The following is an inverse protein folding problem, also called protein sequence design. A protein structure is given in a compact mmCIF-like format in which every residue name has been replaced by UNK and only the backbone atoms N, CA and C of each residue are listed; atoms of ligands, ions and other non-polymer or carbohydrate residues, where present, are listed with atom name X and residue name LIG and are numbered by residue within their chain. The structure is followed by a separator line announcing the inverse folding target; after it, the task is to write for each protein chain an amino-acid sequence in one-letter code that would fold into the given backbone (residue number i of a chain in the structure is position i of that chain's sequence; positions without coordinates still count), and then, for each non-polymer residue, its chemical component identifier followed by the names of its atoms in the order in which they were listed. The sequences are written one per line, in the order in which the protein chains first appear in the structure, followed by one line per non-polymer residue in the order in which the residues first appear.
data_IF_645781387181
#
_entry.id   IF_645781387181
#
_cell.length_a   1.000
_cell.length_b   1.000
_cell.length_c   1.000
_cell.angle_alpha   90.00
_cell.angle_beta   90.00
_cell.angle_gamma   90.00
#
_symmetry.space_group_name_H-M   'P 1'
#
loop_
_entity.id
_entity.type
_entity.pdbx_description
1 polymer ?
#
# COMPACT_ATOMS: atom_id res chain seq x y z
N UNK A 1 -0.44 -21.90 3.44
CA UNK A 1 1.39 -21.95 4.23
C UNK A 1 0.68 -19.84 4.87
N UNK A 2 2.00 -19.65 5.35
CA UNK A 2 1.78 -18.33 6.31
C UNK A 2 2.83 -17.26 5.46
N UNK A 3 2.67 -15.84 5.03
CA UNK A 3 3.17 -14.73 4.96
C UNK A 3 3.01 -14.06 6.33
N UNK A 4 4.42 -13.71 6.41
CA UNK A 4 4.59 -12.62 7.47
C UNK A 4 4.76 -10.85 7.01
N UNK A 5 3.94 -9.82 7.94
CA UNK A 5 3.95 -9.03 7.47
C UNK A 5 4.54 -7.72 8.30
N UNK A 6 5.23 -8.10 9.21
CA UNK A 6 5.49 -7.44 9.99
C UNK A 6 6.21 -6.14 9.80
N UNK A 7 7.16 -6.49 8.86
CA UNK A 7 7.97 -5.55 8.41
C UNK A 7 7.67 -4.56 7.55
N UNK A 8 6.62 -4.55 7.09
CA UNK A 8 5.81 -3.89 6.35
C UNK A 8 4.05 -3.54 6.32
N UNK A 9 3.20 -4.56 6.29
CA UNK A 9 2.25 -3.88 6.75
C UNK A 9 1.75 -3.77 8.27
N UNK A 10 2.45 -4.98 8.60
CA UNK A 10 2.17 -4.67 10.22
C UNK A 10 2.38 -3.26 10.93
N UNK A 11 3.54 -2.85 10.70
CA UNK A 11 4.26 -1.71 11.40
C UNK A 11 3.71 -0.26 10.66
N UNK A 12 3.34 -0.10 8.98
CA UNK A 12 2.19 0.32 8.65
C UNK A 12 1.11 0.28 9.47
N UNK A 13 0.09 -0.55 9.72
CA UNK A 13 -0.87 -0.25 10.39
C UNK A 13 -1.19 0.11 11.62
N UNK A 14 0.13 -0.26 12.28
CA UNK A 14 -0.10 0.20 14.04
C UNK A 14 0.75 1.36 14.57
N UNK A 15 1.86 1.66 13.73
CA UNK A 15 2.93 2.48 14.34
C UNK A 15 2.91 3.42 12.84
N UNK A 16 2.06 3.81 12.35
CA UNK A 16 2.39 4.99 10.82
C UNK A 16 3.81 4.69 10.16
N UNK A 17 3.90 3.34 9.80
CA UNK A 17 5.15 3.13 9.08
C UNK A 17 6.57 3.53 9.57
N UNK A 18 6.13 3.84 10.73
CA UNK A 18 7.99 4.43 11.85
C UNK A 18 9.17 3.67 12.28
N UNK A 19 8.75 2.06 11.78
CA UNK A 19 9.71 1.19 12.04
C UNK A 19 10.60 1.74 11.03
N UNK A 20 12.17 1.61 11.95
CA UNK A 20 13.53 2.01 11.27
C UNK A 20 13.80 0.76 11.05
N UNK A 21 14.93 0.76 10.00
CA UNK A 21 15.52 -0.15 9.41
C UNK A 21 16.33 -0.50 10.60
N UNK A 22 16.88 -0.03 11.48
CA UNK A 22 18.19 -0.75 12.70
C UNK A 22 16.85 -1.65 13.22
N UNK A 23 16.01 -1.30 13.75
CA UNK A 23 15.27 -2.02 14.60
C UNK A 23 14.68 -3.43 13.78
N UNK A 24 14.46 -3.62 12.46
CA UNK A 24 14.37 -4.62 11.72
C UNK A 24 15.66 -5.88 11.91
N UNK A 25 16.53 -5.30 11.79
CA UNK A 25 18.11 -5.92 11.25
C UNK A 25 18.14 -7.11 12.62
N UNK A 26 18.14 -7.01 13.73
CA UNK A 26 18.56 -7.84 14.80
C UNK A 26 17.22 -9.14 14.44
N UNK A 27 16.17 -8.93 14.01
CA UNK A 27 15.07 -10.32 14.05
C UNK A 27 15.46 -10.89 12.43
N UNK A 28 16.30 -10.37 11.68
CA UNK A 28 15.94 -11.24 10.22
C UNK A 28 16.80 -12.38 10.28
N UNK A 29 17.43 -13.18 11.33
CA UNK A 29 18.14 -14.29 11.33
C UNK A 29 17.16 -15.60 12.08
N UNK A 30 15.91 -14.56 12.86
CA UNK A 30 15.21 -15.28 13.52
C UNK A 30 13.60 -16.04 12.81
N UNK A 31 13.93 -14.32 11.71
CA UNK A 31 12.53 -14.67 10.94
C UNK A 31 12.81 -15.62 9.74
N UNK A 32 14.19 -15.92 9.20
CA UNK A 32 14.84 -16.61 8.39
C UNK A 32 14.62 -18.38 8.93
N UNK A 33 14.53 -18.54 9.49
CA UNK A 33 13.88 -19.87 10.66
C UNK A 33 12.52 -20.24 10.63
N UNK A 34 11.85 -19.02 10.32
CA UNK A 34 10.23 -19.32 10.62
C UNK A 34 9.76 -20.34 9.49
N UNK A 35 9.85 -20.60 8.49
CA UNK A 35 9.14 -21.52 7.72
C UNK A 35 8.20 -20.76 7.11
N UNK A 36 8.23 -19.43 7.07
CA UNK A 36 7.33 -18.68 6.15
C UNK A 36 7.36 -18.92 4.75
N UNK A 37 6.58 -18.88 3.58
CA UNK A 37 5.98 -18.54 2.35
C UNK A 37 6.72 -17.28 2.15
N UNK A 38 6.50 -16.13 2.46
CA UNK A 38 7.42 -15.02 2.10
C UNK A 38 6.98 -14.31 3.34
N UNK A 39 8.09 -13.16 3.23
CA UNK A 39 8.10 -11.89 4.12
C UNK A 39 7.87 -10.96 2.80
N UNK A 40 6.83 -10.23 4.06
CA UNK A 40 6.46 -8.73 2.86
C UNK A 40 7.18 -8.11 3.75
N UNK A 41 8.17 -6.89 3.12
CA UNK A 41 9.16 -6.49 3.75
C UNK A 41 9.46 -5.15 3.08
N UNK A 42 8.35 -4.99 1.94
CA UNK A 42 8.85 -3.50 1.35
C UNK A 42 7.84 -3.14 0.67
N UNK A 43 7.58 -1.66 -0.43
CA UNK A 43 6.45 -1.72 -0.99
C UNK A 43 5.53 -0.59 0.48
N UNK A 44 4.09 -0.48 -0.48
CA UNK A 44 3.28 0.12 -0.13
C UNK A 44 3.89 1.61 0.32
N UNK A 45 3.58 1.65 1.94
CA UNK A 45 4.11 3.53 2.67
C UNK A 45 5.48 3.61 2.51
N UNK A 46 6.09 2.33 2.84
CA UNK A 46 8.00 2.23 3.70
C UNK A 46 8.41 3.05 2.42
N UNK A 47 8.67 3.08 1.28
CA UNK A 47 9.42 3.67 0.61
C UNK A 47 9.52 5.62 0.75
N UNK A 48 7.77 5.62 0.68
CA UNK A 48 7.73 7.39 1.33
C UNK A 48 7.99 7.76 1.97
N UNK A 49 8.42 6.65 3.49
CA UNK A 49 7.84 6.88 4.29
C UNK A 49 10.03 7.12 5.50
N UNK A 50 10.23 6.11 4.63
CA UNK A 50 11.87 6.09 4.96
C UNK A 50 12.63 7.38 5.36
N UNK A 51 11.91 8.04 3.19
CA UNK A 51 12.51 8.96 2.95
C UNK A 51 12.39 10.08 3.51
N UNK A 52 10.92 9.99 3.53
CA UNK A 52 10.25 12.02 3.98
C UNK A 52 10.53 12.21 6.09
N UNK A 53 10.66 11.12 6.74
CA UNK A 53 10.45 10.89 8.35
C UNK A 53 11.74 10.19 8.60
N UNK A 54 12.13 9.03 8.21
CA UNK A 54 13.02 8.50 8.88
C UNK A 54 14.82 9.20 8.43
N UNK A 55 14.73 9.60 7.34
CA UNK A 55 16.04 10.30 6.71
C UNK A 55 16.76 8.89 6.37
N UNK A 56 16.21 7.38 6.10
CA UNK A 56 16.67 6.65 5.24
C UNK A 56 16.66 6.43 4.14
N UNK A 57 17.49 5.20 3.08
CA UNK A 57 17.39 5.09 1.71
C UNK A 57 16.56 3.97 1.82
N UNK A 58 15.16 3.62 1.24
CA UNK A 58 14.74 2.46 1.06
C UNK A 58 15.35 1.28 0.54
N UNK A 59 16.45 1.63 -0.43
CA UNK A 59 16.70 0.95 -1.46
C UNK A 59 17.80 -0.33 -0.47
N UNK A 60 18.60 0.70 0.37
CA UNK A 60 19.70 0.26 1.56
C UNK A 60 19.18 -0.68 2.48
N UNK A 61 17.94 -0.25 2.94
CA UNK A 61 16.85 -1.18 3.52
C UNK A 61 16.64 -2.08 2.92
N UNK A 62 16.42 -2.50 1.84
CA UNK A 62 15.33 -3.47 0.98
C UNK A 62 17.13 -4.48 1.19
N UNK A 63 18.01 -3.63 0.74
CA UNK A 63 19.19 -4.89 0.56
C UNK A 63 20.13 -5.54 2.08
N UNK A 64 19.93 -4.34 2.69
CA UNK A 64 20.18 -5.37 4.47
C UNK A 64 18.83 -6.42 4.80
N UNK A 65 17.44 -6.44 4.12
CA UNK A 65 16.85 -6.71 4.36
C UNK A 65 17.18 -8.88 3.71
N UNK A 66 17.50 -8.26 2.29
CA UNK A 66 17.41 -9.45 1.46
C UNK A 66 18.73 -10.12 1.98
N UNK A 67 20.00 -9.19 2.64
CA UNK A 67 21.22 -9.99 2.93
C UNK A 67 20.90 -10.96 4.09
N UNK A 68 19.64 -10.30 5.29
CA UNK A 68 19.68 -10.99 6.38
C UNK A 68 18.55 -12.29 6.63
N UNK A 69 17.77 -12.12 5.45
CA UNK A 69 16.65 -13.52 4.97
C UNK A 69 17.20 -13.80 4.01
N UNK A 70 17.84 -14.75 3.78
CA UNK A 70 18.48 -15.65 2.27
C UNK A 70 17.74 -17.28 1.98
N UNK A 71 16.77 -17.46 3.04
CA UNK A 71 16.00 -19.19 2.99
C UNK A 71 14.61 -18.42 3.08
N UNK A 72 14.44 -17.38 3.49
CA UNK A 72 12.90 -16.76 3.03
C UNK A 72 12.87 -15.64 2.05
N UNK A 73 11.35 -16.05 1.22
CA UNK A 73 11.00 -15.34 -0.10
C UNK A 73 10.54 -13.89 0.54
N UNK A 74 11.20 -12.75 0.12
CA UNK A 74 10.25 -11.51 -0.32
C UNK A 74 9.73 -10.91 -0.97
N UNK A 75 9.23 -10.63 -0.22
CA UNK A 75 7.29 -9.71 -0.85
C UNK A 75 7.58 -8.29 -0.52
N UNK A 76 6.69 -7.90 -1.93
CA UNK A 76 6.49 -6.31 -1.86
C UNK A 76 4.88 -6.08 -2.28
N UNK A 77 4.55 -4.84 -1.88
CA UNK A 77 3.26 -4.31 -2.46
C UNK A 77 3.34 -3.12 -3.58
N UNK A 78 2.97 -3.53 -4.89
CA UNK A 78 3.44 -2.60 -5.75
C UNK A 78 1.43 -2.04 -5.86
N UNK A 79 1.54 -0.36 -5.87
CA UNK A 79 -0.14 -0.32 -6.71
C UNK A 79 0.05 0.33 -8.35
N UNK A 80 0.27 -1.13 -8.66
CA UNK A 80 0.21 -1.14 -9.86
C UNK A 80 1.08 -0.20 -11.21
N UNK A 81 0.37 0.84 -11.97
CA UNK A 81 0.67 2.37 -12.23
C UNK A 81 1.21 2.96 -11.42
N UNK A 82 0.47 3.26 -9.75
CA UNK A 82 1.30 4.12 -9.24
C UNK A 82 2.73 3.39 -8.28
N UNK A 83 3.06 2.50 -8.58
CA UNK A 83 4.52 2.05 -8.32
C UNK A 83 4.05 2.10 -6.57
N UNK A 84 5.29 2.80 -5.79
CA UNK A 84 5.28 3.03 -4.46
C UNK A 84 4.56 4.90 -3.91
N UNK A 85 4.08 5.01 -5.09
CA UNK A 85 3.37 6.84 -4.91
C UNK A 85 2.52 7.21 -5.02
N UNK A 86 1.79 8.00 -5.37
CA UNK A 86 0.20 8.49 -5.09
C UNK A 86 -0.34 9.34 -6.86
N UNK A 87 0.06 8.91 -7.91
CA UNK A 87 -0.04 9.32 -8.90
C UNK A 87 0.35 8.62 -10.02
N UNK A 88 -0.21 8.29 -10.95
CA UNK A 88 0.31 7.39 -12.45
C UNK A 88 1.52 7.78 -12.99
N UNK A 89 2.44 6.86 -13.09
CA UNK A 89 3.69 6.74 -13.52
C UNK A 89 3.66 6.77 -14.81
N UNK A 90 4.19 7.60 -15.85
CA UNK A 90 5.07 6.87 -17.12
C UNK A 90 5.42 5.35 -17.01
N UNK A 91 5.50 4.80 -18.35
CA UNK A 91 5.77 3.49 -18.43
C UNK A 91 7.21 3.40 -18.28
N UNK A 92 7.97 4.19 -18.65
CA UNK A 92 9.93 4.03 -18.36
C UNK A 92 10.29 4.40 -16.94
N UNK A 93 9.20 4.78 -15.93
CA UNK A 93 9.31 4.84 -14.93
C UNK A 93 8.96 3.69 -14.34
N UNK A 94 8.24 2.74 -14.67
CA UNK A 94 7.33 1.69 -14.33
C UNK A 94 8.16 0.35 -14.39
N UNK A 95 8.57 0.59 -15.63
CA UNK A 95 9.77 -0.21 -15.92
C UNK A 95 11.58 -0.23 -15.42
N UNK A 96 11.74 1.22 -14.92
CA UNK A 96 12.99 0.58 -13.77
C UNK A 96 12.68 0.56 -13.07
N UNK A 97 11.86 0.60 -12.19
CA UNK A 97 11.70 0.98 -10.96
C UNK A 97 11.53 -0.73 -10.73
N UNK A 98 10.23 -1.85 -11.72
CA UNK A 98 10.55 -2.95 -11.85
C UNK A 98 11.80 -3.53 -11.32
N UNK A 99 12.61 -3.38 -12.56
CA UNK A 99 13.99 -3.52 -12.86
C UNK A 99 15.15 -3.49 -11.85
N UNK A 100 14.75 -2.50 -10.78
CA UNK A 100 15.69 -2.41 -9.87
C UNK A 100 15.15 -3.49 -8.90
N UNK A 101 13.93 -3.09 -8.39
CA UNK A 101 13.50 -4.74 -7.79
C UNK A 101 14.01 -5.99 -7.90
N UNK A 102 13.87 -6.34 -8.82
CA UNK A 102 14.52 -7.27 -9.34
C UNK A 102 15.97 -7.42 -9.39
N UNK A 103 16.72 -6.41 -9.18
CA UNK A 103 18.13 -6.55 -9.13
C UNK A 103 18.38 -6.41 -7.51
N UNK A 104 17.23 -5.99 -6.60
CA UNK A 104 17.58 -6.17 -5.39
C UNK A 104 17.26 -6.99 -4.59
N UNK A 105 16.77 -8.51 -5.45
CA UNK A 105 16.41 -9.67 -5.04
C UNK A 105 15.15 -10.16 -4.49
N UNK A 106 14.38 -9.08 -4.58
CA UNK A 106 12.74 -9.05 -4.79
C UNK A 106 12.26 -10.58 -5.18
N UNK A 107 11.67 -11.46 -4.38
CA UNK A 107 11.22 -13.02 -5.34
C UNK A 107 9.92 -12.47 -5.75
N UNK A 108 8.60 -11.55 -5.00
CA UNK A 108 7.35 -12.09 -5.12
C UNK A 108 6.72 -10.30 -5.03
N UNK A 109 6.07 -10.14 -6.23
CA UNK A 109 5.28 -8.72 -6.46
C UNK A 109 3.82 -8.55 -6.02
N UNK A 110 3.55 -8.27 -5.02
CA UNK A 110 1.81 -7.85 -5.08
C UNK A 110 1.35 -6.84 -5.76
N UNK A 111 0.70 -6.86 -6.64
CA UNK A 111 0.11 -5.76 -7.96
C UNK A 111 -1.21 -5.60 -7.68
N UNK A 112 -1.66 -4.31 -7.40
CA UNK A 112 -3.13 -4.09 -7.03
C UNK A 112 -3.77 -2.66 -7.90
N UNK A 113 -4.65 -2.62 -8.58
CA UNK A 113 -4.92 -0.98 -8.56
C UNK A 113 -6.08 -0.97 -7.49
N UNK A 114 -6.09 0.51 -7.07
CA UNK A 114 -7.12 0.79 -6.33
C UNK A 114 -8.91 0.38 -6.88
N UNK A 115 -9.03 0.77 -8.15
CA UNK A 115 -10.40 0.63 -8.76
C UNK A 115 -10.45 -0.74 -9.33
N UNK A 116 -9.48 -2.24 -9.38
CA UNK A 116 -9.76 -2.89 -9.92
C UNK A 116 -9.56 -2.68 -11.26
N UNK A 117 -8.88 -1.75 -11.90
CA UNK A 117 -9.15 -1.88 -13.21
C UNK A 117 -7.23 -2.30 -13.98
N UNK A 118 -7.75 -3.18 -14.57
CA UNK A 118 -7.13 -4.49 -15.20
C UNK A 118 -6.20 -3.89 -15.77
N UNK A 119 -6.25 -2.46 -16.96
CA UNK A 119 -5.66 -1.88 -17.88
C UNK A 119 -4.11 -1.11 -17.20
N UNK A 120 -4.36 -0.55 -15.33
CA UNK A 120 -3.41 -0.06 -14.81
C UNK A 120 -2.38 -0.86 -14.00
N UNK A 121 -2.49 -2.24 -14.31
CA UNK A 121 -2.06 -3.15 -13.97
C UNK A 121 -1.21 -4.02 -15.19
N UNK A 122 -0.83 -3.70 -16.58
CA UNK A 122 -1.04 -4.40 -17.45
C UNK A 122 0.64 -4.27 -17.59
N UNK A 123 0.92 -2.92 -18.20
CA UNK A 123 2.60 -2.77 -17.54
C UNK A 123 3.74 -3.19 -16.54
N UNK A 124 3.15 -3.02 -15.17
CA UNK A 124 3.62 -3.52 -14.27
C UNK A 124 3.82 -5.40 -13.90
N UNK A 125 2.68 -5.94 -14.61
CA UNK A 125 2.59 -7.44 -14.63
C UNK A 125 3.54 -7.43 -15.63
N UNK A 126 3.36 -7.13 -16.78
CA UNK A 126 4.35 -7.68 -18.14
C UNK A 126 6.31 -7.51 -17.38
N UNK A 127 6.28 -6.37 -17.13
CA UNK A 127 7.92 -6.36 -16.54
C UNK A 127 8.23 -7.32 -15.26
N UNK A 128 7.28 -7.16 -14.31
CA UNK A 128 7.30 -8.18 -13.42
C UNK A 128 7.90 -9.28 -13.86
N UNK A 129 6.92 -9.62 -15.26
CA UNK A 129 7.51 -11.38 -15.58
C UNK A 129 8.38 -11.25 -16.49
N UNK A 130 8.52 -10.28 -16.93
CA UNK A 130 10.09 -10.48 -17.98
C UNK A 130 11.02 -10.41 -16.90
N UNK A 131 11.14 -9.78 -15.83
CA UNK A 131 12.38 -9.72 -15.03
C UNK A 131 12.33 -11.47 -13.90
N UNK A 132 11.52 -12.45 -14.31
CA UNK A 132 11.14 -13.56 -13.60
C UNK A 132 10.98 -13.17 -12.43
N UNK A 133 10.06 -12.69 -11.35
CA UNK A 133 9.60 -11.84 -10.33
C UNK A 133 8.06 -12.90 -10.76
N UNK A 134 7.96 -13.49 -9.16
CA UNK A 134 6.74 -14.16 -9.06
C UNK A 134 5.50 -13.25 -8.74
N UNK A 135 4.73 -13.07 -9.84
CA UNK A 135 3.70 -11.61 -10.10
C UNK A 135 2.67 -12.91 -8.98
N UNK A 136 1.96 -11.91 -8.19
CA UNK A 136 0.57 -12.01 -7.65
C UNK A 136 -0.40 -10.83 -7.85
N UNK A 137 -1.20 -11.36 -8.44
CA UNK A 137 -2.19 -10.56 -9.03
C UNK A 137 -3.48 -9.97 -7.54
N UNK A 138 -3.99 -8.92 -7.22
CA UNK A 138 -4.72 -8.78 -6.29
C UNK A 138 -5.72 -7.90 -6.69
N UNK A 139 -6.90 -8.41 -6.04
CA UNK A 139 -8.13 -7.86 -5.99
C UNK A 139 -8.56 -7.12 -4.69
N UNK A 140 -8.56 -6.08 -4.90
CA UNK A 140 -8.88 -4.97 -4.27
C UNK A 140 -10.68 -5.29 -3.49
N UNK A 141 -10.88 -6.10 -2.71
CA UNK A 141 -12.51 -6.61 -1.71
C UNK A 141 -12.53 -5.19 -0.95
N UNK A 142 -14.16 -5.17 -1.62
CA UNK A 142 -15.25 -3.97 -0.70
C UNK A 142 -16.52 -4.59 -1.36
N UNK A 143 -17.20 -4.25 -0.56
CA UNK A 143 -18.78 -4.63 -0.68
C UNK A 143 -19.59 -3.46 -0.86
N UNK A 144 -20.48 -3.63 -2.08
CA UNK A 144 -21.48 -2.86 -3.05
C UNK A 144 -22.65 -3.93 -4.06
N UNK A 145 -23.36 -3.30 -4.36
CA UNK A 145 -24.36 -3.71 -5.06
C UNK A 145 -23.97 -4.34 -6.37
N UNK A 146 -22.50 -3.85 -6.72
CA UNK A 146 -21.70 -3.91 -7.86
C UNK A 146 -20.75 -5.56 -7.65
N UNK A 147 -20.28 -5.03 -6.54
CA UNK A 147 -19.05 -6.16 -5.89
C UNK A 147 -19.74 -7.15 -5.60
N UNK A 148 -20.62 -8.44 -6.86
CA UNK A 148 -20.89 -9.48 -6.71
C UNK A 148 -19.44 -10.83 -6.91
N UNK A 149 -19.99 -11.74 -6.68
CA UNK A 149 -19.30 -12.89 -6.72
C UNK A 149 -18.56 -13.22 -8.45
N UNK A 150 -19.99 -12.67 -9.09
CA UNK A 150 -19.34 -12.84 -10.58
C UNK A 150 -18.00 -11.93 -10.96
N UNK A 151 -18.78 -10.41 -10.11
CA UNK A 151 -17.58 -9.42 -10.55
C UNK A 151 -15.86 -10.06 -10.45
N UNK A 152 -15.95 -10.50 -9.08
CA UNK A 152 -14.38 -10.97 -8.41
C UNK A 152 -14.55 -12.26 -9.54
N UNK A 153 -15.00 -12.80 -9.46
CA UNK A 153 -14.51 -13.95 -10.80
C UNK A 153 -14.28 -13.90 -12.48
N UNK A 154 -14.50 -12.42 -12.70
CA UNK A 154 -14.18 -11.94 -14.19
C UNK A 154 -13.31 -10.88 -14.05
N UNK A 155 -12.75 -10.96 -12.91
CA UNK A 155 -11.74 -9.40 -12.55
C UNK A 155 -10.38 -10.78 -12.23
N UNK A 156 -10.62 -11.97 -11.65
CA UNK A 156 -9.89 -13.02 -11.49
C UNK A 156 -9.54 -13.41 -12.79
N UNK A 157 -10.42 -13.38 -13.43
CA UNK A 157 -9.81 -14.03 -14.93
C UNK A 157 -9.03 -13.19 -15.96
N UNK A 158 -9.45 -12.20 -15.87
CA UNK A 158 -8.73 -11.12 -16.67
C UNK A 158 -6.89 -10.95 -15.50
N UNK A 159 -7.34 -11.03 -14.56
CA UNK A 159 -5.29 -11.07 -14.02
C UNK A 159 -4.89 -12.63 -14.54
N UNK A 160 -5.58 -13.67 -14.78
CA UNK A 160 -5.04 -15.04 -14.83
C UNK A 160 -4.80 -14.85 -16.48
N UNK A 161 -5.56 -14.16 -17.14
CA UNK A 161 -5.36 -13.90 -18.34
C UNK A 161 -3.87 -12.89 -19.06
N UNK A 162 -3.70 -12.67 -18.09
CA UNK A 162 -2.35 -11.21 -18.04
C UNK A 162 -1.18 -12.33 -17.53
N UNK A 163 -1.32 -13.22 -16.93
CA UNK A 163 0.02 -14.41 -16.61
C UNK A 163 -0.03 -14.17 -15.24
N UNK A 164 -0.36 -14.10 -14.28
CA UNK A 164 0.03 -13.93 -13.01
C UNK A 164 0.00 -15.33 -12.46
N UNK A 165 1.14 -15.30 -11.51
CA UNK A 165 1.66 -16.46 -11.04
C UNK A 165 0.54 -16.95 -9.84
N UNK A 166 -0.01 -15.83 -9.00
CA UNK A 166 -1.02 -15.86 -7.83
C UNK A 166 -1.91 -15.18 -7.71
N UNK A 167 -3.11 -15.16 -6.82
CA UNK A 167 -4.55 -14.42 -6.63
C UNK A 167 -3.98 -13.83 -5.55
N UNK A 168 -4.31 -12.99 -5.31
CA UNK A 168 -4.43 -12.62 -4.02
C UNK A 168 -6.04 -11.48 -3.63
N UNK A 169 -7.03 -11.90 -2.44
CA UNK A 169 -8.13 -11.34 -2.12
C UNK A 169 -7.62 -10.44 -1.16
N UNK A 170 -7.79 -9.13 -1.35
CA UNK A 170 -6.69 -7.59 -0.54
C UNK A 170 -7.76 -7.15 -0.37
N UNK A 171 -8.65 -7.73 1.04
CA UNK A 171 -9.26 -7.20 1.82
C UNK A 171 -8.66 -5.71 3.00
N UNK A 172 -8.41 -4.71 2.23
CA UNK A 172 -7.56 -3.90 3.18
C UNK A 172 -8.67 -3.05 4.52
N UNK A 173 -10.14 -2.75 4.35
CA UNK A 173 -10.83 -2.55 5.49
C UNK A 173 -11.28 -3.57 6.11
N UNK A 174 -10.81 -4.68 6.40
CA UNK A 174 -11.24 -5.78 7.23
C UNK A 174 -12.53 -6.11 6.63
N UNK A 175 -13.27 -6.22 5.68
CA UNK A 175 -14.97 -6.43 5.11
C UNK A 175 -15.20 -7.32 4.94
N UNK A 176 -14.54 -8.58 4.62
CA UNK A 176 -14.31 -9.85 3.99
C UNK A 176 -15.15 -11.11 5.53
N UNK A 177 -16.09 -11.22 5.30
CA UNK A 177 -17.21 -12.08 6.65
C UNK A 177 -16.78 -13.48 5.79
N UNK A 178 -16.36 -14.43 6.84
CA UNK A 178 -16.40 -15.58 6.72
C UNK A 178 -17.29 -16.76 5.67
N UNK A 179 -18.73 -16.19 5.36
CA UNK A 179 -19.33 -16.45 4.20
C UNK A 179 -19.14 -16.44 2.67
N UNK A 180 -18.87 -14.79 2.72
CA UNK A 180 -18.15 -14.36 1.44
C UNK A 180 -16.68 -14.83 1.24
N UNK A 181 -15.82 -15.10 2.30
CA UNK A 181 -14.34 -15.76 2.65
C UNK A 181 -14.92 -16.96 1.31
N UNK A 182 -15.26 -17.75 2.39
CA UNK A 182 -15.49 -19.31 2.00
C UNK A 182 -16.53 -19.43 0.15
N UNK A 183 -17.60 -18.64 0.08
CA UNK A 183 -17.33 -18.61 -1.38
C UNK A 183 -16.37 -18.43 -2.50
N UNK A 184 -16.16 -16.82 -2.08
CA UNK A 184 -14.97 -16.66 -3.15
C UNK A 184 -13.87 -17.02 -3.08
N UNK A 185 -13.36 -18.01 -2.38
CA UNK A 185 -12.43 -18.73 -2.46
C UNK A 185 -12.24 -20.02 -2.89
N UNK A 186 -13.43 -20.77 -2.53
CA UNK A 186 -13.77 -21.78 -3.66
C UNK A 186 -13.85 -22.12 -4.93
N UNK A 187 -14.70 -20.56 -4.80
CA UNK A 187 -14.78 -20.58 -6.63
C UNK A 187 -13.81 -20.05 -7.45
N UNK A 188 -12.70 -19.31 -6.90
CA UNK A 188 -11.37 -18.58 -7.21
C UNK A 188 -10.44 -20.32 -7.66
N UNK A 189 -10.90 -21.18 -6.41
CA UNK A 189 -9.82 -22.77 -6.52
C UNK A 189 -10.14 -23.11 -7.97
N UNK A 190 -11.79 -23.89 -7.74
CA UNK A 190 -12.72 -24.41 -8.70
C UNK A 190 -12.14 -24.01 -10.15
N UNK A 191 -12.23 -22.27 -10.31
CA UNK A 191 -12.64 -21.60 -11.84
C UNK A 191 -10.55 -21.73 -12.39
N UNK A 192 -10.01 -21.44 -11.39
CA UNK A 192 -8.66 -21.17 -11.82
C UNK A 192 -7.28 -22.48 -11.30
N UNK A 193 -6.07 -21.99 -11.61
CA UNK A 193 -5.24 -23.52 -10.98
C UNK A 193 -4.43 -22.42 -10.07
N UNK A 194 -4.11 -21.30 -10.38
CA UNK A 194 -3.15 -20.40 -9.69
C UNK A 194 -3.57 -20.96 -7.97
N UNK A 195 -2.29 -20.64 -6.88
CA UNK A 195 -2.60 -20.00 -6.01
C UNK A 195 -3.40 -18.94 -4.94
N UNK A 196 -4.34 -19.33 -4.24
CA UNK A 196 -5.24 -18.23 -3.69
C UNK A 196 -4.79 -17.79 -2.66
N UNK A 197 -4.23 -15.90 -2.09
CA UNK A 197 -3.73 -16.22 -1.31
C UNK A 197 -5.00 -14.92 -0.32
N UNK A 198 -5.49 -15.01 0.71
CA UNK A 198 -6.10 -14.00 1.66
C UNK A 198 -5.50 -13.39 2.50
N UNK A 199 -5.60 -11.84 2.20
CA UNK A 199 -4.95 -10.59 3.47
C UNK A 199 -6.40 -9.86 3.68
N UNK A 200 -6.15 -9.78 5.21
CA UNK A 200 -7.07 -9.15 5.63
C UNK A 200 -6.87 -8.34 7.01
N UNK A 201 -7.20 -7.33 6.95
CA UNK A 201 -7.06 -6.51 8.63
C UNK A 201 -8.07 -6.89 9.79
N UNK A 202 -7.99 -6.75 10.51
CA UNK A 202 -9.14 -7.58 11.90
C UNK A 202 -9.22 -6.32 12.22
N UNK A 203 -9.86 -4.56 11.53
CA UNK A 203 -10.54 -3.76 12.43
C UNK A 203 -11.73 -3.83 13.15
N UNK A 204 -12.60 -4.72 11.52
CA UNK A 204 -13.88 -5.01 12.33
C UNK A 204 -14.19 -6.42 12.85
N UNK A 205 -13.05 -7.07 13.05
CA UNK A 205 -12.85 -8.13 13.75
C UNK A 205 -13.66 -9.47 13.12
N UNK A 206 -13.65 -9.65 11.79
CA UNK A 206 -13.76 -10.73 10.64
C UNK A 206 -12.71 -11.04 10.31
N UNK A 207 -11.36 -10.77 10.46
CA UNK A 207 -10.02 -11.33 9.71
C UNK A 207 -9.49 -12.79 9.97
N UNK A 208 -9.99 -12.90 11.08
CA UNK A 208 -9.20 -13.73 11.68
C UNK A 208 -10.65 -15.23 11.71
N UNK A 209 -11.86 -15.09 11.63
CA UNK A 209 -13.38 -15.94 10.88
C UNK A 209 -13.11 -16.12 9.75
N UNK A 210 -12.92 -14.84 8.54
CA UNK A 210 -12.64 -15.38 7.22
C UNK A 210 -11.72 -16.13 6.75
N UNK A 211 -10.37 -15.89 7.60
CA UNK A 211 -9.04 -16.49 6.97
C UNK A 211 -9.61 -18.40 7.71
N UNK A 212 -10.54 -18.78 8.63
CA UNK A 212 -10.83 -19.91 8.96
C UNK A 212 -11.81 -20.27 8.36
N UNK A 213 -12.59 -19.37 7.42
CA UNK A 213 -13.61 -20.11 6.52
C UNK A 213 -12.45 -20.37 4.91
N UNK A 214 -11.93 -19.71 4.54
CA UNK A 214 -10.80 -19.41 3.74
C UNK A 214 -10.08 -20.66 3.46
N UNK A 215 -9.83 -21.13 4.92
CA UNK A 215 -8.95 -22.33 4.93
C UNK A 215 -9.51 -23.63 4.60
N UNK A 216 -10.95 -23.68 5.34
CA UNK A 216 -12.04 -24.52 4.95
C UNK A 216 -12.42 -24.71 3.60
N UNK A 217 -12.21 -23.60 2.58
CA UNK A 217 -12.41 -23.43 1.31
C UNK A 217 -11.61 -23.82 0.32
N UNK A 218 -10.03 -24.39 1.10
CA UNK A 218 -8.93 -24.43 -0.01
C UNK A 218 -7.68 -23.33 -0.77
N UNK A 219 -8.00 -21.77 0.49
CA UNK A 219 -6.93 -20.85 0.35
C UNK A 219 -5.45 -21.64 0.75
N UNK A 220 -4.47 -21.57 -0.34
CA UNK A 220 -3.01 -21.89 -0.15
C UNK A 220 -2.34 -20.84 0.98
N UNK A 221 -2.81 -19.33 0.87
CA UNK A 221 -1.61 -18.67 1.63
C UNK A 221 -1.97 -17.89 2.74
N UNK A 222 -1.66 -17.01 3.50
CA UNK A 222 -2.48 -16.40 4.66
C UNK A 222 -1.79 -15.47 5.30
N UNK A 223 -1.82 -14.08 5.09
CA UNK A 223 -0.90 -13.31 5.57
C UNK A 223 -1.39 -12.79 6.75
N UNK A 224 -0.41 -12.94 7.56
CA UNK A 224 0.14 -12.75 8.97
C UNK A 224 0.93 -12.07 9.82
N UNK A 225 0.63 -11.61 10.93
CA UNK A 225 1.77 -10.82 11.64
C UNK A 225 2.38 -11.58 13.01
N UNK A 226 3.49 -11.61 13.64
CA UNK A 226 3.66 -11.68 14.34
C UNK A 226 2.67 -11.10 15.88
N UNK A 227 2.71 -11.63 16.89
CA UNK A 227 1.74 -10.78 17.74
C UNK A 227 1.67 -9.40 18.41
N UNK A 228 2.89 -9.10 18.32
CA UNK A 228 3.37 -7.77 19.32
C UNK A 228 2.29 -7.09 17.82
N UNK A 229 2.90 -6.94 16.34
CA UNK A 229 1.98 -6.44 15.40
C UNK A 229 1.32 -6.56 14.99
N UNK A 230 0.31 -7.59 15.40
CA UNK A 230 -0.80 -8.50 14.79
C UNK A 230 -1.84 -7.74 15.39
N UNK A 231 -3.37 -7.91 15.10
CA UNK A 231 -4.68 -7.60 15.31
C UNK A 231 -4.79 -5.73 15.34
N UNK A 232 -6.13 -5.61 16.01
CA UNK A 232 -6.51 -4.20 15.29
C UNK A 232 -6.22 -3.74 14.06
N UNK A 233 -5.96 -2.78 13.50
CA UNK A 233 -5.78 -2.67 12.27
C UNK A 233 -4.76 -3.36 10.99
N UNK A 234 -4.30 -4.25 12.08
CA UNK A 234 -2.94 -5.20 11.04
C UNK A 234 -3.75 -6.38 11.29
N UNK A 235 -3.20 -7.69 10.42
CA UNK A 235 -3.61 -8.46 10.06
C UNK A 235 -3.43 -10.11 11.58
N UNK A 236 -4.14 -10.63 11.54
CA UNK A 236 -4.46 -12.04 12.50
C UNK A 236 -2.71 -12.39 13.08
N UNK A 237 -2.64 -12.10 13.87
CA UNK A 237 -1.58 -13.40 14.85
C UNK A 237 -1.13 -14.47 14.00
N UNK A 238 0.37 -14.94 13.50
CA UNK A 238 1.09 -15.80 12.62
C UNK A 238 0.57 -16.83 14.03
N UNK A 239 1.03 -16.97 15.42
CA UNK A 239 0.73 -17.88 16.70
C UNK A 239 -0.51 -18.32 16.45
N UNK A 240 -1.80 -17.61 16.75
CA UNK A 240 -3.10 -17.95 17.10
C UNK A 240 -3.71 -18.87 15.43
N UNK A 241 -2.95 -18.08 14.24
CA UNK A 241 -3.68 -18.65 13.08
C UNK A 241 -2.73 -20.64 12.91
N UNK A 242 -1.48 -20.26 13.37
CA UNK A 242 -0.64 -21.86 12.84
C UNK A 242 -1.38 -22.98 13.34
N UNK A 243 -1.76 -22.70 15.01
CA UNK A 243 -2.35 -23.80 15.97
C UNK A 243 -3.93 -24.03 15.39
N UNK A 244 -4.82 -22.74 15.12
CA UNK A 244 -5.75 -22.75 14.40
C UNK A 244 -6.19 -23.73 13.31
N UNK A 245 -5.05 -23.71 12.51
CA UNK A 245 -4.68 -24.17 11.01
C UNK A 245 -4.06 -25.59 10.98
N UNK A 246 -2.94 -25.69 11.97
CA UNK A 246 -2.19 -27.29 11.56
C UNK A 246 -2.63 -28.39 13.52
N UNK A 247 -3.45 -27.49 13.55
CA UNK A 247 -3.48 -28.15 15.58
C UNK A 247 -2.68 -28.93 16.16
N UNK A 248 -2.42 -29.93 17.13
CA UNK A 248 -1.57 -30.32 18.20
C UNK A 248 -0.28 -30.95 17.81
N UNK A 249 0.30 -30.47 16.03
CA UNK A 249 0.87 -31.47 15.74
C UNK A 249 2.98 -30.75 16.15
N UNK A 250 4.00 -31.85 15.72
CA UNK A 250 4.97 -31.08 16.08
C UNK A 250 5.12 -29.95 14.86
N UNK A 251 5.80 -28.65 15.86
CA UNK A 251 5.73 -27.40 14.32
C UNK A 251 6.74 -27.35 13.54
N UNK A 252 6.73 -27.07 12.20
CA UNK A 252 7.58 -26.59 11.34
C UNK A 252 8.25 -25.06 10.96
N UNK A 253 7.88 -24.59 12.64
CA UNK A 253 8.96 -23.76 12.37
C UNK A 253 9.98 -23.26 14.36
N UNK A 254 10.57 -22.82 14.14
CA UNK A 254 11.24 -22.58 15.23
C UNK A 254 10.75 -21.89 16.31
N UNK A 255 10.71 -22.35 17.84
CA UNK A 255 10.03 -21.68 19.01
C UNK A 255 11.01 -20.86 19.75
N UNK A 256 12.13 -20.88 19.58
CA UNK A 256 12.79 -19.89 20.31
C UNK A 256 13.32 -19.03 19.34
N UNK A 257 13.01 -19.13 17.76
CA UNK A 257 13.14 -17.87 16.93
C UNK A 257 11.64 -17.07 17.14
N UNK A 258 10.88 -17.79 17.00
CA UNK A 258 9.70 -17.15 17.38
C UNK A 258 9.44 -16.38 18.98
N UNK A 259 9.52 -16.90 19.75
CA UNK A 259 9.75 -16.10 20.76
C UNK A 259 10.93 -15.02 21.08
N UNK A 260 12.03 -15.03 20.63
CA UNK A 260 12.68 -14.15 20.21
C UNK A 260 12.09 -13.02 19.56
N UNK A 261 11.46 -13.32 18.53
CA UNK A 261 10.62 -12.04 17.56
C UNK A 261 9.44 -11.64 18.45
N UNK A 262 8.90 -12.11 19.31
CA UNK A 262 7.59 -11.72 20.44
C UNK A 262 7.85 -10.96 21.15
N UNK A 263 9.30 -11.27 21.86
CA UNK A 263 10.40 -10.34 22.94
C UNK A 263 10.88 -9.10 22.52
N UNK A 264 11.26 -9.04 21.10
CA UNK A 264 12.24 -8.26 20.55
C UNK A 264 10.94 -7.18 19.86
N UNK A 265 10.02 -6.95 19.20
CA UNK A 265 9.03 -6.49 18.70
C UNK A 265 8.02 -5.31 19.89
N UNK A 266 7.76 -6.63 20.90
CA UNK A 266 7.42 -5.70 22.13
C UNK A 266 8.08 -4.52 22.43
N UNK A 267 9.61 -4.70 22.52
CA UNK A 267 10.62 -3.76 22.25
C UNK A 267 10.54 -2.79 21.31
N UNK A 268 10.13 -2.96 20.79
CA UNK A 268 10.23 -2.31 19.25
C UNK A 268 9.05 -1.48 19.66
N UNK A 269 8.01 -1.93 19.37
CA UNK A 269 6.55 -1.23 19.84
C UNK A 269 6.70 -0.29 20.70
N UNK A 270 7.05 -0.65 21.84
CA UNK A 270 7.36 -0.03 23.55
C UNK A 270 7.98 1.44 22.52
N UNK A 271 8.60 1.74 21.69
CA UNK A 271 9.74 2.41 21.58
C UNK A 271 8.54 3.67 20.60
N UNK A 272 7.64 3.56 19.98
CA UNK A 272 6.59 4.07 18.98
C UNK A 272 5.47 4.36 19.46
N UNK A 273 5.00 4.21 20.87
CA UNK A 273 3.84 4.56 21.34
C UNK A 273 3.29 5.80 21.08
N UNK A 274 4.28 7.18 20.43
CA UNK A 274 3.50 7.86 19.82
C UNK A 274 2.92 8.05 18.29
N UNK A 275 3.19 6.92 17.79
CA UNK A 275 2.49 5.97 16.65
C UNK A 275 1.58 5.14 16.97
N UNK A 276 1.37 4.65 17.94
CA UNK A 276 0.29 3.41 17.91
C UNK A 276 -0.72 3.64 17.92
N UNK A 277 -1.81 3.11 17.28
CA UNK A 277 -2.98 3.03 17.09
C UNK A 277 -3.62 3.10 18.47
N UNK A 278 -3.25 2.01 19.14
CA UNK A 278 -3.49 1.63 20.18
C UNK A 278 -4.87 1.29 20.52
N UNK A 279 -5.36 0.42 19.48
CA UNK A 279 -6.79 -0.06 18.94
C UNK A 279 -6.96 -1.51 20.20
N UNK A 280 -8.22 -1.01 21.02
CA UNK A 280 -8.24 -2.04 22.28
C UNK A 280 -9.53 -2.88 21.81
N UNK A 281 -10.08 -2.48 20.88
CA UNK A 281 -11.51 -3.59 20.63
C UNK A 281 -11.97 -3.28 18.77
N UNK A 282 -12.35 -4.01 18.32
CA UNK A 282 -13.02 -3.68 17.44
C UNK A 282 -13.78 -2.56 17.06
N UNK A 283 -13.61 -1.74 15.64
CA UNK A 283 -14.40 -0.93 14.91
C UNK A 283 -15.70 -1.11 14.14
N UNK A 284 -17.02 -1.51 15.03
CA UNK A 284 -17.76 -1.65 13.87
C UNK A 284 -18.14 -0.77 12.60
N UNK A 285 -18.22 0.60 12.91
CA UNK A 285 -17.70 1.96 11.87
C UNK A 285 -17.42 1.35 10.82
N UNK A 286 -16.50 0.59 10.51
CA UNK A 286 -15.44 0.27 9.38
C UNK A 286 -16.67 -0.68 8.48
N UNK A 287 -17.22 -1.37 9.32
CA UNK A 287 -17.80 -2.07 8.43
C UNK A 287 -19.19 -1.63 7.31
N UNK A 288 -19.67 -0.34 8.06
CA UNK A 288 -20.56 0.55 7.08
C UNK A 288 -20.05 1.54 5.80
N UNK A 289 -19.25 2.25 6.98
CA UNK A 289 -18.66 3.41 6.31
C UNK A 289 -16.79 3.09 5.51
N UNK A 290 -16.48 1.45 5.05
CA UNK A 290 -15.63 1.06 4.46
C UNK A 290 -14.38 2.02 4.32
N UNK A 291 -14.29 3.06 5.52
CA UNK A 291 -12.62 3.70 5.43
C UNK A 291 -11.92 2.95 6.06
N UNK A 292 -10.47 2.69 5.48
CA UNK A 292 -9.69 1.75 6.38
C UNK A 292 -9.18 2.61 7.32
N UNK A 293 -8.25 1.81 8.60
CA UNK A 293 -8.02 2.36 10.00
C UNK A 293 -7.36 3.21 9.71
N UNK A 294 -5.85 3.08 8.88
CA UNK A 294 -4.96 4.43 8.23
C UNK A 294 -5.95 5.67 8.01
N UNK A 295 -6.83 5.85 7.17
CA UNK A 295 -7.31 6.81 6.87
C UNK A 295 -8.71 7.31 7.73
N UNK A 296 -8.85 6.44 8.35
CA UNK A 296 -10.02 6.72 9.78
C UNK A 296 -9.11 7.89 10.61
N UNK A 297 -8.17 7.60 11.12
CA UNK A 297 -7.40 8.20 11.74
C UNK A 297 -6.83 9.53 11.46
N UNK A 298 -6.28 9.34 9.58
CA UNK A 298 -6.62 10.66 8.97
C UNK A 298 -7.30 11.71 9.27
N UNK A 299 -8.47 10.93 9.49
CA UNK A 299 -10.04 12.30 8.79
C UNK A 299 -10.10 12.42 10.31
N UNK A 300 -9.93 11.82 11.18
CA UNK A 300 -10.18 12.55 12.25
C UNK A 300 -9.15 13.06 13.02
N UNK A 301 -7.76 13.44 12.73
CA UNK A 301 -6.79 14.02 13.32
C UNK A 301 -7.17 15.93 12.14
N UNK A 302 -7.87 15.36 10.97
CA UNK A 302 -8.57 16.92 10.09
C UNK A 302 -9.69 17.56 10.98
N UNK A 303 -10.71 16.39 11.29
CA UNK A 303 -11.78 17.16 12.11
C UNK A 303 -10.96 17.94 13.39
N UNK A 304 -10.36 17.27 14.14
CA UNK A 304 -9.90 17.60 14.93
C UNK A 304 -8.96 19.12 15.15
N UNK A 305 -7.69 19.49 13.87
CA UNK A 305 -7.37 20.28 13.78
C UNK A 305 -8.14 21.40 13.08
N UNK A 306 -9.99 20.91 12.51
CA UNK A 306 -10.80 22.24 12.14
C UNK A 306 -11.45 22.67 13.02
N UNK A 307 -11.70 22.13 14.73
CA UNK A 307 -12.71 21.59 15.76
C UNK A 307 -13.75 21.30 15.39
N UNK A 308 -13.81 20.22 14.43
CA UNK A 308 -15.26 20.14 13.74
C UNK A 308 -15.56 18.45 14.07
N UNK A 309 -15.03 18.41 15.31
CA UNK A 309 -15.37 16.73 16.12
C UNK A 309 -16.60 16.14 16.00
N UNK A 310 -17.32 17.02 15.84
CA UNK A 310 -18.99 16.98 16.25
C UNK A 310 -19.87 16.45 15.03
N UNK A 311 -18.72 16.39 13.81
CA UNK A 311 -19.06 16.39 12.19
C UNK A 311 -19.09 14.80 11.96
N UNK A 312 -18.38 14.13 12.64
CA UNK A 312 -17.49 12.65 11.92
C UNK A 312 -19.00 11.89 11.93
N UNK A 313 -19.71 11.58 12.52
CA UNK A 313 -20.95 10.48 12.35
C UNK A 313 -21.49 11.03 11.23
N UNK A 314 -21.90 12.30 10.65
CA UNK A 314 -22.37 12.85 9.31
C UNK A 314 -21.49 12.52 8.09
N UNK A 315 -20.04 12.58 8.78
CA UNK A 315 -19.54 12.18 7.74
C UNK A 315 -18.72 10.77 6.90
N UNK A 316 -18.99 10.07 8.57
CA UNK A 316 -19.29 8.58 8.34
C UNK A 316 -21.04 8.04 7.46
N UNK A 317 -21.83 8.81 7.55
CA UNK A 317 -22.58 8.70 6.68
C UNK A 317 -23.03 9.44 5.49
N UNK A 318 -22.53 9.92 5.06
CA UNK A 318 -22.09 10.49 3.72
C UNK A 318 -21.03 9.97 2.78
N UNK A 319 -20.13 9.58 3.78
CA UNK A 319 -19.37 8.23 2.84
C UNK A 319 -19.85 6.89 1.81
N UNK A 320 -20.73 6.21 1.95
CA UNK A 320 -21.29 5.43 0.74
C UNK A 320 -22.31 6.33 0.15
N UNK A 321 -22.45 7.44 0.03
CA UNK A 321 -23.36 7.91 -0.68
C UNK A 321 -22.18 8.61 -1.55
N UNK A 322 -21.27 9.41 -1.24
CA UNK A 322 -20.19 9.43 -1.79
C UNK A 322 -19.30 8.88 -3.16
N UNK A 323 -19.43 7.66 -2.29
CA UNK A 323 -19.05 6.14 -2.45
C UNK A 323 -19.97 5.96 -4.08
N UNK A 324 -20.99 5.76 -3.79
CA UNK A 324 -22.11 5.67 -4.65
C UNK A 324 -21.73 6.30 -5.86
N UNK A 325 -22.14 7.83 -5.42
CA UNK A 325 -22.20 9.17 -6.90
C UNK A 325 -20.91 8.49 -7.45
N UNK A 326 -19.45 8.12 -6.81
CA UNK A 326 -18.34 8.09 -7.47
C UNK A 326 -18.20 6.31 -8.13
N UNK A 327 -19.53 5.80 -8.64
CA UNK A 327 -19.03 4.37 -9.21
C UNK A 327 -18.65 3.14 -8.42
N UNK A 328 -18.57 3.39 -6.92
CA UNK A 328 -17.92 2.08 -6.16
C UNK A 328 -17.39 1.69 -6.12
N UNK A 329 -16.15 2.86 -6.11
CA UNK A 329 -14.78 2.58 -6.01
C UNK A 329 -14.56 1.66 -4.60
N UNK A 330 -13.79 0.51 -4.60
CA UNK A 330 -12.98 0.33 -3.29
C UNK A 330 -12.41 1.12 -2.85
N UNK A 331 -12.95 1.43 -1.53
CA UNK A 331 -11.71 2.04 -0.65
C UNK A 331 -10.35 2.12 -0.41
N UNK A 332 -9.55 2.42 -0.78
CA UNK A 332 -7.93 2.02 -0.89
C UNK A 332 -7.14 3.53 -1.49
N UNK A 333 -5.62 3.21 -1.24
CA UNK A 333 -5.00 4.66 -1.97
C UNK A 333 -5.25 4.68 -3.35
N UNK A 334 -5.34 5.33 -4.27
CA UNK A 334 -5.87 7.18 -3.54
C UNK A 334 -6.96 7.36 -2.95
N UNK A 335 -8.54 6.62 -3.75
CA UNK A 335 -9.54 6.59 -3.89
C UNK A 335 -10.55 6.89 -2.22
N UNK A 336 -9.98 6.00 -1.29
CA UNK A 336 -10.56 6.33 -0.17
C UNK A 336 -9.97 7.94 0.71
N UNK A 337 -8.89 8.44 0.34
CA UNK A 337 -8.83 9.59 0.77
C UNK A 337 -9.79 10.98 -0.34
N UNK A 338 -9.93 10.54 -1.68
CA UNK A 338 -11.09 11.13 -2.44
C UNK A 338 -12.46 11.14 -1.54
N UNK A 339 -12.83 10.20 -1.61
CA UNK A 339 -14.25 9.82 -1.09
C UNK A 339 -14.68 10.32 0.50
N UNK A 340 -13.26 10.16 0.90
CA UNK A 340 -13.63 10.87 2.69
C UNK A 340 -13.47 12.27 2.97
N UNK A 341 -12.58 13.13 1.62
CA UNK A 341 -12.56 14.14 1.93
C UNK A 341 -13.39 14.67 1.06
N UNK A 342 -14.17 14.24 0.11
CA UNK A 342 -15.15 14.54 -0.67
C UNK A 342 -16.59 14.58 0.31
N UNK A 343 -16.58 13.51 0.70
CA UNK A 343 -17.95 13.43 1.74
C UNK A 343 -17.73 14.53 2.83
N UNK A 344 -16.52 15.10 3.64
CA UNK A 344 -16.28 16.25 4.30
C UNK A 344 -16.66 16.82 4.16
N UNK A 345 -16.23 17.78 2.90
CA UNK A 345 -16.65 18.87 2.00
C UNK A 345 -18.27 18.85 1.79
N UNK A 346 -18.97 18.02 1.92
CA UNK A 346 -20.44 18.03 1.43
C UNK A 346 -21.23 18.38 2.86
N UNK A 347 -20.47 17.52 3.92
CA UNK A 347 -21.24 17.77 5.01
C UNK A 347 -21.22 19.36 5.45
N UNK A 348 -20.10 20.12 5.46
CA UNK A 348 -19.72 21.43 5.79
C UNK A 348 -20.21 22.25 4.84
N UNK A 349 -20.87 22.10 3.47
CA UNK A 349 -20.41 23.02 2.55
C UNK A 349 -21.77 22.85 1.55
N UNK A 350 -22.63 21.58 1.76
CA UNK A 350 -23.50 20.79 0.57
C UNK A 350 -22.63 20.44 -0.36
N UNK A 351 -23.66 19.16 -0.75
CA UNK A 351 -23.53 17.86 -1.97
C UNK A 351 -22.59 18.70 -2.72
N UNK A 352 -21.12 18.56 -3.16
CA UNK A 352 -20.71 19.12 -4.27
C UNK A 352 -20.88 20.04 -4.71
N UNK A 353 -20.78 21.04 -3.41
CA UNK A 353 -21.24 22.65 -3.62
C UNK A 353 -19.36 23.03 -3.41
N UNK A 354 -18.80 22.21 -3.14
CA UNK A 354 -17.17 21.89 -2.69
C UNK A 354 -16.49 20.94 -3.43
N UNK A 355 -15.64 20.95 -4.45
CA UNK A 355 -15.28 19.56 -5.53
C UNK A 355 -13.59 19.76 -5.25
N UNK A 356 -12.96 18.38 -4.94
CA UNK A 356 -11.45 18.64 -4.66
C UNK A 356 -10.93 18.52 -6.41
N UNK A 357 -9.65 19.09 -6.60
CA UNK A 357 -9.53 18.61 -8.04
C UNK A 357 -8.62 16.80 -8.05
N UNK A 358 -9.08 16.08 -6.83
CA UNK A 358 -8.87 14.57 -6.76
C UNK A 358 -9.82 14.33 -7.33
N UNK A 359 -11.42 15.10 -7.08
CA UNK A 359 -12.57 14.03 -7.58
C UNK A 359 -12.83 14.69 -8.53
N UNK A 360 -12.41 15.97 -9.23
CA UNK A 360 -12.48 16.20 -10.45
C UNK A 360 -11.47 15.14 -11.29
N UNK A 361 -10.14 14.72 -11.19
CA UNK A 361 -9.99 14.25 -11.84
C UNK A 361 -9.73 12.59 -11.95
N UNK A 362 -10.72 12.41 -10.71
CA UNK A 362 -11.48 11.17 -11.02
C UNK A 362 -12.72 11.26 -11.95
N UNK A 363 -13.41 12.06 -11.79
CA UNK A 363 -14.81 12.19 -12.58
C UNK A 363 -13.98 12.35 -13.90
N UNK A 364 -12.81 12.94 -14.54
CA UNK A 364 -11.74 12.67 -15.87
C UNK A 364 -11.61 11.75 -16.13
N UNK A 365 -11.48 10.30 -15.24
CA UNK A 365 -10.88 9.09 -15.61
C UNK A 365 -9.62 9.05 -15.26
N UNK A 366 -8.91 10.21 -14.72
CA UNK A 366 -7.67 10.34 -14.36
C UNK A 366 -6.95 8.86 -13.58
N UNK A 367 -7.78 8.27 -12.66
CA UNK A 367 -6.87 7.54 -11.61
C UNK A 367 -7.84 5.73 -12.67
N UNK A 368 -8.33 5.64 -13.88
CA UNK A 368 -8.48 4.72 -14.21
C UNK A 368 -10.21 4.49 -14.38
N UNK A 369 -11.07 3.46 -14.90
CA UNK A 369 -12.15 2.98 -14.65
C UNK A 369 -13.13 2.83 -13.62
N UNK A 370 -14.27 3.43 -13.01
CA UNK A 370 -15.06 2.90 -12.06
C UNK A 370 -15.27 1.54 -11.94
N UNK A 371 -15.82 0.83 -11.02
CA UNK A 371 -16.43 -0.60 -11.25
C UNK A 371 -17.63 -0.68 -11.77
N UNK A 372 -18.54 0.88 -11.63
CA UNK A 372 -20.05 1.37 -12.59
C UNK A 372 -20.02 2.56 -12.28
N UNK A 373 -20.56 3.01 -13.62
CA UNK A 373 -20.94 4.52 -13.94
C UNK A 373 -20.80 5.26 -13.03
N UNK A 374 -20.38 6.55 -12.82
CA UNK A 374 -20.64 7.35 -12.04
C UNK A 374 -21.90 8.47 -12.26
N UNK A 375 -22.44 8.91 -11.71
CA UNK A 375 -23.80 9.72 -11.54
C UNK A 375 -23.58 10.85 -12.36
N UNK A 376 -24.48 10.69 -13.20
CA UNK A 376 -24.89 11.53 -14.84
C UNK A 376 -24.57 13.24 -13.91
N UNK A 377 -25.29 13.03 -13.44
CA UNK A 377 -25.47 14.79 -12.71
C UNK A 377 -23.90 15.10 -12.25
N UNK A 378 -23.14 14.46 -11.50
CA UNK A 378 -22.38 15.07 -10.82
C UNK A 378 -21.36 14.64 -12.00
N UNK A 379 -20.93 13.85 -13.15
CA UNK A 379 -20.50 14.22 -14.66
C UNK A 379 -20.94 15.02 -14.96
N UNK A 380 -21.67 15.86 -15.38
CA UNK A 380 -22.06 17.15 -15.55
C UNK A 380 -21.72 18.03 -15.18
N UNK A 381 -21.97 18.32 -13.79
CA UNK A 381 -21.51 19.24 -12.83
C UNK A 381 -20.17 19.71 -12.91
N UNK A 382 -19.15 18.76 -13.46
CA UNK A 382 -17.41 18.53 -13.10
C UNK A 382 -17.52 18.96 -14.76
N UNK A 383 -17.39 18.50 -15.51
CA UNK A 383 -16.92 17.97 -17.27
C UNK A 383 -17.98 19.25 -17.75
N UNK A 384 -19.01 19.50 -17.77
CA UNK A 384 -19.85 20.16 -18.58
C UNK A 384 -20.15 19.03 -19.55
N UNK A 385 -19.79 19.69 -21.28
CA UNK A 385 -19.80 19.02 -22.50
C UNK A 385 -18.12 18.51 -22.93
N UNK A 386 -17.68 18.20 -21.77
CA UNK A 386 -16.47 17.23 -21.79
C UNK A 386 -16.64 16.38 -21.22
N UNK A 387 -15.94 14.83 -22.28
CA UNK A 387 -16.30 13.58 -21.87
C UNK A 387 -14.72 13.21 -20.81
N UNK A 388 -15.12 12.46 -20.61
CA UNK A 388 -13.86 11.43 -19.50
C UNK A 388 -13.41 10.63 -20.46
N UNK A 389 -11.48 10.55 -20.04
CA UNK A 389 -10.79 10.00 -20.85
C UNK A 389 -11.56 8.74 -20.54
N UNK A 390 -11.25 7.48 -21.81
CA UNK A 390 -11.69 6.46 -22.18
C UNK A 390 -10.24 5.24 -22.32
N UNK A 391 -9.29 6.02 -22.24
CA UNK A 391 -7.97 5.12 -22.48
C UNK A 391 -7.48 4.33 -21.21
N UNK A 392 -6.35 4.28 -20.98
CA UNK A 392 -5.43 3.32 -19.50
C UNK A 392 -4.85 5.22 -19.47
N UNK A 393 -4.99 5.99 -18.41
CA UNK A 393 -4.44 7.49 -18.05
C UNK A 393 -2.88 7.30 -18.45
N UNK A 394 -1.96 6.83 -18.17
CA UNK A 394 -1.05 6.31 -18.46
C UNK A 394 -0.46 6.36 -19.48
N UNK A 395 -1.02 6.10 -20.86
CA UNK A 395 -1.07 6.24 -22.33
C UNK A 395 -1.09 7.90 -22.82
N UNK A 396 -1.26 9.02 -21.85
CA UNK A 396 -1.30 10.03 -22.17
C UNK A 396 -0.17 11.15 -21.50
N UNK A 397 0.91 9.91 -20.69
CA UNK A 397 1.53 10.64 -19.89
C UNK A 397 2.95 10.35 -20.68
N UNK A 398 3.93 11.58 -21.17
CA UNK A 398 5.31 11.48 -21.99
C UNK A 398 6.48 10.60 -20.92
N UNK A 399 7.56 9.70 -21.29
CA UNK A 399 8.66 9.85 -20.74
C UNK A 399 9.09 10.55 -19.90
N UNK A 400 9.12 10.13 -18.33
CA UNK A 400 9.41 11.01 -17.55
C UNK A 400 10.95 10.93 -17.05
N UNK A 401 12.04 9.90 -17.48
CA UNK A 401 13.01 9.71 -16.93
C UNK A 401 13.73 10.54 -17.37
N UNK A 402 14.63 10.70 -18.53
CA UNK A 402 14.98 11.05 -19.52
C UNK A 402 15.68 12.63 -18.71
N UNK A 403 14.30 13.20 -19.00
CA UNK A 403 14.28 14.70 -18.77
C UNK A 403 14.58 14.79 -17.25
N UNK A 404 14.05 14.03 -16.58
CA UNK A 404 14.50 13.99 -14.96
C UNK A 404 15.80 14.03 -14.59
N UNK A 405 16.36 13.21 -14.97
CA UNK A 405 18.19 13.11 -15.09
C UNK A 405 18.41 14.12 -15.05
N UNK A 406 18.25 14.62 -16.73
CA UNK A 406 18.96 16.46 -17.26
C UNK A 406 18.79 17.59 -15.92
N UNK A 407 17.14 17.58 -15.56
CA UNK A 407 17.42 18.59 -14.56
C UNK A 407 17.85 18.01 -13.28
N UNK A 408 17.92 16.84 -13.16
CA UNK A 408 18.51 17.14 -11.41
C UNK A 408 20.25 16.82 -11.13
N UNK A 409 20.65 16.25 -12.53
CA UNK A 409 22.75 16.53 -13.03
C UNK A 409 22.88 15.56 -11.74
N UNK A 410 23.69 16.51 -10.68
CA UNK A 410 24.96 16.58 -9.97
C UNK A 410 23.85 15.36 -8.69
N UNK A 411 22.62 15.80 -8.14
CA UNK A 411 21.89 15.04 -7.32
C UNK A 411 21.31 13.69 -6.88
N UNK A 412 21.33 13.04 -8.67
CA UNK A 412 21.11 11.91 -8.85
C UNK A 412 22.36 11.52 -10.26
N UNK A 413 22.85 10.03 -8.79
CA UNK A 413 24.36 9.46 -9.28
C UNK A 413 23.94 8.17 -9.63
N UNK A 414 22.95 7.49 -9.17
CA UNK A 414 22.56 6.54 -9.58
C UNK A 414 20.69 6.40 -9.88
N UNK A 415 20.45 5.47 -10.44
CA UNK A 415 18.77 5.02 -10.70
C UNK A 415 18.13 4.87 -9.89
N UNK A 416 18.72 4.46 -8.41
CA UNK A 416 17.79 4.52 -7.57
C UNK A 416 17.63 5.96 -7.11
N UNK A 417 18.75 6.75 -7.11
CA UNK A 417 18.58 8.40 -6.79
C UNK A 417 17.26 9.05 -7.60
N UNK A 418 17.08 8.58 -8.71
CA UNK A 418 16.25 9.14 -9.76
C UNK A 418 15.21 9.14 -9.57
N UNK A 419 14.58 7.47 -9.23
CA UNK A 419 13.62 6.94 -8.83
C UNK A 419 13.12 7.39 -7.65
N UNK A 420 14.13 7.75 -6.86
CA UNK A 420 13.69 8.52 -5.52
C UNK A 420 13.31 10.13 -5.83
N UNK A 421 13.64 10.77 -6.25
CA UNK A 421 13.45 12.09 -6.66
C UNK A 421 11.98 12.08 -7.55
N UNK A 422 11.56 10.93 -8.42
CA UNK A 422 10.61 10.85 -9.60
C UNK A 422 9.79 10.40 -9.03
N UNK A 423 9.57 9.72 -7.69
CA UNK A 423 8.67 8.86 -7.23
C UNK A 423 8.07 10.03 -6.16
N UNK A 424 9.15 10.15 -5.51
CA UNK A 424 8.48 11.33 -3.98
C UNK A 424 8.73 12.91 -4.66
N UNK A 425 9.11 13.46 -5.86
CA UNK A 425 8.60 14.53 -5.88
C UNK A 425 10.03 15.99 -5.21
N UNK A 426 9.50 16.61 -4.67
CA UNK A 426 10.14 17.67 -4.03
C UNK A 426 10.90 16.70 -2.57
N UNK A 427 10.28 15.75 -1.88
CA UNK A 427 10.87 14.99 -0.76
C UNK A 427 11.61 14.23 -0.99
N UNK A 428 11.74 13.62 -2.00
CA UNK A 428 12.69 12.81 -2.80
C UNK A 428 14.15 13.82 -3.10
N UNK A 429 13.88 14.89 -3.96
CA UNK A 429 14.61 16.01 -4.24
C UNK A 429 15.59 16.66 -3.03
N UNK A 430 14.52 16.79 -1.91
CA UNK A 430 15.32 17.03 -0.47
C UNK A 430 15.95 15.96 -0.12
N UNK A 431 16.06 14.77 0.22
CA UNK A 431 16.55 14.21 0.78
C UNK A 431 17.82 13.48 0.05
N UNK A 432 17.92 13.92 -1.34
CA UNK A 432 19.13 13.59 -2.36
C UNK A 432 19.94 14.93 -2.20
N UNK A 433 19.58 16.07 -2.15
CA UNK A 433 19.97 17.18 -1.65
C UNK A 433 20.55 17.50 -0.41
N UNK A 434 20.02 17.15 0.76
CA UNK A 434 21.03 16.73 1.73
C UNK A 434 21.94 15.80 2.29
N UNK A 435 21.38 14.35 1.36
CA UNK A 435 22.59 13.38 1.08
C UNK A 435 23.84 14.27 0.13
N UNK A 436 23.85 15.22 -0.21
CA UNK A 436 24.98 15.23 -1.43
C UNK A 436 25.24 16.67 -0.40
N UNK A 437 24.88 17.75 0.03
CA UNK A 437 25.36 18.66 1.23
C UNK A 437 26.28 17.83 2.02
N UNK A 438 25.94 16.10 2.49
CA UNK A 438 26.91 15.97 3.59
C UNK A 438 28.17 15.22 3.09
N UNK A 439 27.28 14.62 1.93
CA UNK A 439 28.98 14.10 0.55
C UNK A 439 29.88 14.87 0.98
N UNK A 440 29.45 16.78 0.38
CA UNK A 440 30.55 17.62 0.20
C UNK A 440 31.10 18.32 1.35
N UNK A 441 30.11 18.55 2.46
CA UNK A 441 30.76 18.98 3.70
C UNK A 441 30.35 20.00 3.50
N UNK A 442 29.34 20.64 3.01
CA UNK A 442 28.60 21.76 2.72
C UNK A 442 27.35 22.29 3.35
N UNK A 443 27.16 23.21 3.97
CA UNK A 443 26.34 23.66 4.49
C UNK A 443 25.31 24.57 3.33
N UNK A 444 24.82 24.76 2.46
CA UNK A 444 23.90 25.57 1.80
C UNK A 444 23.00 26.68 2.16
N UNK A 445 22.42 26.29 3.31
CA UNK A 445 21.71 26.83 4.16
C UNK A 445 22.44 28.01 4.85
N UNK A 446 23.54 27.75 5.72
CA UNK A 446 24.90 28.39 6.39
C UNK A 446 25.13 29.74 5.02
N UNK A 447 25.32 28.78 4.07
CA UNK A 447 25.73 29.94 2.51
C UNK A 447 24.98 30.93 2.12
N UNK A 448 23.63 30.54 1.59
CA UNK A 448 22.30 31.22 1.45
C UNK A 448 21.96 32.69 2.64
N UNK A 449 22.31 31.96 3.80
CA UNK A 449 21.97 33.59 4.55
C UNK A 449 22.94 34.50 5.21
N UNK A 450 24.81 34.16 4.10
CA UNK A 450 25.33 35.22 4.16
C UNK A 450 24.53 36.00 3.21
N UNK A 451 24.96 37.53 3.27
CA UNK A 451 23.91 38.35 2.88
C UNK A 451 25.00 38.71 1.36
N UNK A 452 26.48 38.56 1.10
CA UNK A 452 27.00 38.25 0.08
C UNK A 452 27.51 36.93 -0.43
N UNK A 453 26.69 35.90 -0.40
CA UNK A 453 26.68 35.17 -1.20
C UNK A 453 26.74 35.29 -2.28
N UNK A 454 26.83 35.32 -3.64
CA UNK A 454 26.90 34.90 -4.46
C UNK A 454 27.17 33.53 -5.44
N UNK A 455 26.44 33.24 -6.63
CA UNK A 455 26.65 31.79 -6.95
C UNK A 455 27.44 31.58 -7.38
N UNK A 456 28.87 32.45 -7.72
CA UNK A 456 29.83 32.47 -8.36
C UNK A 456 31.22 32.65 -6.85
N UNK A 457 30.57 32.46 -5.64
CA UNK A 457 31.58 32.22 -4.55
C UNK A 457 32.20 31.02 -4.69
N UNK A 458 33.54 30.60 -4.15
CA UNK A 458 34.39 29.29 -4.74
C UNK A 458 33.84 28.64 -2.97
N UNK A 459 32.69 27.61 -3.32
CA UNK A 459 32.69 27.26 -1.96
C UNK A 459 33.41 25.77 -1.74
N UNK A 460 34.49 26.03 -0.28
CA UNK A 460 35.32 24.68 0.24
C UNK A 460 34.24 23.97 1.22
N UNK A 461 34.31 22.47 0.86
CA UNK A 461 34.21 21.61 2.31
C UNK A 461 34.89 21.90 3.49
N UNK A 462 34.01 21.98 4.71
CA UNK A 462 34.61 21.62 5.71
C UNK A 462 35.06 20.44 6.33
#
# INVERSE_FOLDING_TARGET
MFVDTTLRDGHQSLIATRMKTEDMLPALEAFDRMNFHSMEVWGGATFDVAVRFLNEDPWERLKKIRKGLKNTRIQMLLRGQNLVGYRHYADDVVELFIKKVAEYGLDIIRIFDALNDERNLQKAIEESKKHGLHVQGAISYTVSPVHTLEYYLDFARKLVDMGVDSICIKDMAGLLTPKRAYELVKALKEKFSVPVEVHSHCTTGFAPLAYQAAFEAGADFFDTAISPFSMGTSQPAFESMYYAFKGNGKEDFDREALKFLVEHFTKVRARYVEYDVGMKYPDSRIIFSQIPGGMYSNLLKQLKEQRMEHLLDKVLEEVPRVQKDLGYPPLVTPTSQIVGVQAFLNVVYGRYERITNETKNYVKGLYGRPPAPIDPELVKKILGDEKPIDCRPADLLEPELEKAREELGVLVETDEDLLIAVILGEVGKKFLRKRYEEKIGVDFNYLESLSDFTDDMPVYPI
#
